data_IF_557856740568
#
_entry.id   IF_557856740568
#
_cell.length_a   1.000
_cell.length_b   1.000
_cell.length_c   1.000
_cell.angle_alpha   90.00
_cell.angle_beta   90.00
_cell.angle_gamma   90.00
#
_symmetry.space_group_name_H-M   'P 1'
#
loop_
_entity.id
_entity.type
_entity.pdbx_description
1 polymer ?
#
# COMPACT_ATOMS: atom_id res chain seq x y z
N UNK A 1 1.19 11.68 -21.33
CA UNK A 1 1.48 10.21 -22.15
C UNK A 1 0.55 9.49 -21.17
N UNK A 2 0.27 8.33 -22.37
CA UNK A 2 -0.58 7.23 -22.82
C UNK A 2 -0.26 6.23 -21.99
N UNK A 3 -1.03 5.58 -21.01
CA UNK A 3 -0.54 4.16 -20.80
C UNK A 3 -2.03 3.51 -20.19
N UNK A 4 -1.55 2.13 -19.67
CA UNK A 4 -3.00 1.36 -19.97
C UNK A 4 -2.46 0.33 -18.47
N UNK A 5 -3.32 0.80 -17.54
CA UNK A 5 -3.48 0.07 -16.25
C UNK A 5 -3.32 -1.48 -16.46
N UNK A 6 -2.35 -2.41 -15.85
CA UNK A 6 -2.18 -3.68 -16.06
C UNK A 6 -0.74 -4.31 -15.45
N UNK A 7 -1.12 -5.74 -15.64
CA UNK A 7 0.60 -6.46 -15.40
C UNK A 7 0.21 -7.58 -16.49
N UNK A 8 1.65 -7.56 -17.05
CA UNK A 8 1.89 -9.07 -17.51
C UNK A 8 1.61 -10.24 -17.17
N UNK A 9 1.13 -11.40 -18.25
CA UNK A 9 0.58 -13.07 -17.43
C UNK A 9 1.39 -13.50 -16.74
N UNK A 10 2.71 -13.24 -17.24
CA UNK A 10 3.63 -13.98 -16.35
C UNK A 10 5.30 -12.50 -16.20
N UNK A 11 6.01 -12.70 -14.65
CA UNK A 11 7.01 -11.36 -14.98
C UNK A 11 8.09 -12.63 -15.26
N UNK A 12 8.06 -13.20 -15.27
CA UNK A 12 9.49 -14.62 -16.07
C UNK A 12 8.82 -15.10 -16.55
N UNK A 13 9.25 -15.20 -17.56
CA UNK A 13 9.22 -16.88 -19.04
C UNK A 13 10.17 -16.92 -19.56
N UNK A 14 10.32 -18.43 -19.77
CA UNK A 14 11.64 -19.34 -20.39
C UNK A 14 13.01 -18.44 -19.74
N UNK A 15 13.66 -17.74 -20.70
CA UNK A 15 15.13 -16.97 -19.88
C UNK A 15 14.97 -15.62 -20.16
N UNK A 16 13.74 -15.30 -20.01
CA UNK A 16 13.23 -13.43 -19.80
C UNK A 16 12.81 -13.18 -18.57
N UNK A 17 12.78 -12.16 -18.19
CA UNK A 17 12.85 -12.09 -16.99
C UNK A 17 12.12 -10.17 -17.12
N UNK A 18 10.88 -9.59 -16.89
CA UNK A 18 10.16 -8.53 -17.07
C UNK A 18 10.38 -7.56 -15.91
N UNK A 19 10.70 -6.49 -16.36
CA UNK A 19 10.90 -5.07 -14.83
C UNK A 19 10.54 -3.83 -15.44
N UNK A 20 9.82 -3.48 -14.48
CA UNK A 20 9.41 -1.83 -14.70
C UNK A 20 7.74 -1.91 -15.43
N UNK A 21 8.04 -0.81 -16.70
CA UNK A 21 6.97 -1.11 -17.25
C UNK A 21 7.13 -1.90 -18.20
N UNK A 22 8.06 -2.73 -18.67
CA UNK A 22 7.34 -4.32 -19.70
C UNK A 22 7.03 -5.20 -18.49
N UNK A 23 6.94 -5.25 -17.27
CA UNK A 23 6.34 -6.26 -16.46
C UNK A 23 4.76 -5.72 -16.04
N UNK A 24 4.39 -4.27 -15.96
CA UNK A 24 3.62 -3.58 -15.72
C UNK A 24 3.57 -2.14 -15.66
N UNK A 25 2.12 -2.11 -15.23
CA UNK A 25 2.20 0.02 -14.73
C UNK A 25 0.57 -0.20 -14.09
N UNK A 26 0.98 0.59 -12.99
CA UNK A 26 -0.05 0.65 -12.03
C UNK A 26 -0.01 2.37 -12.05
N UNK A 27 -1.03 3.35 -11.75
CA UNK A 27 -1.12 4.69 -11.75
C UNK A 27 -0.27 5.30 -10.89
N UNK A 28 0.79 6.46 -10.66
CA UNK A 28 1.75 6.56 -9.47
C UNK A 28 0.62 7.50 -8.59
N UNK A 29 -0.45 6.51 -7.65
CA UNK A 29 -1.11 7.61 -6.99
C UNK A 29 -0.51 7.08 -5.23
N UNK A 30 0.58 5.92 -5.24
CA UNK A 30 1.34 5.33 -4.03
C UNK A 30 2.43 5.29 -4.20
N UNK A 31 2.75 6.02 -5.18
CA UNK A 31 4.45 5.96 -5.60
C UNK A 31 5.15 4.39 -5.93
N UNK A 32 4.29 3.96 -6.28
CA UNK A 32 4.73 2.43 -6.59
C UNK A 32 6.02 1.68 -7.33
N UNK A 33 5.65 2.34 -8.63
CA UNK A 33 6.44 2.11 -9.68
C UNK A 33 8.04 1.77 -9.40
N UNK A 34 8.58 2.59 -8.49
CA UNK A 34 10.53 2.27 -8.53
C UNK A 34 10.33 1.18 -7.44
N UNK A 35 9.54 0.90 -6.44
CA UNK A 35 9.14 -0.48 -5.86
C UNK A 35 8.83 -1.30 -6.47
N UNK A 36 8.35 -1.42 -7.54
CA UNK A 36 8.02 -2.82 -8.20
C UNK A 36 9.40 -3.31 -9.03
N UNK A 37 9.94 -1.99 -9.33
CA UNK A 37 11.24 -2.79 -9.78
C UNK A 37 12.50 -3.10 -9.23
N UNK A 38 12.58 -2.19 -8.11
CA UNK A 38 13.22 -2.83 -7.13
C UNK A 38 12.75 -4.38 -6.35
N UNK A 39 11.80 -4.56 -6.16
CA UNK A 39 11.36 -5.91 -5.81
C UNK A 39 11.73 -6.85 -6.97
N UNK A 40 10.85 -6.68 -7.89
CA UNK A 40 11.29 -7.19 -9.35
C UNK A 40 13.07 -7.73 -9.17
N UNK A 41 13.81 -6.82 -8.92
CA UNK A 41 15.34 -7.50 -9.23
C UNK A 41 15.86 -7.98 -7.71
N UNK A 42 15.30 -7.60 -7.04
CA UNK A 42 15.64 -8.86 -5.77
C UNK A 42 15.12 -9.79 -5.59
N UNK A 43 13.37 -10.39 -6.29
CA UNK A 43 13.01 -11.42 -6.10
C UNK A 43 14.02 -12.30 -7.49
N UNK A 44 14.47 -11.77 -8.73
CA UNK A 44 15.51 -11.86 -8.99
C UNK A 44 16.90 -13.09 -8.88
N UNK A 45 16.99 -11.52 -7.77
CA UNK A 45 18.61 -12.08 -7.04
C UNK A 45 18.39 -13.15 -6.27
N UNK A 46 17.15 -13.62 -5.13
CA UNK A 46 16.95 -14.59 -4.78
C UNK A 46 16.61 -15.76 -5.18
N UNK A 47 16.22 -15.79 -6.44
CA UNK A 47 15.72 -17.00 -7.42
C UNK A 47 17.00 -17.15 -8.37
N UNK A 48 18.34 -16.56 -8.26
CA UNK A 48 19.19 -16.41 -9.75
C UNK A 48 19.95 -17.66 -9.99
N UNK A 49 19.35 -17.89 -11.27
CA UNK A 49 19.24 -19.34 -11.79
C UNK A 49 20.82 -19.43 -12.53
N UNK A 50 21.80 -20.17 -11.30
CA UNK A 50 23.15 -20.46 -11.23
C UNK A 50 23.98 -21.38 -12.52
N UNK A 51 22.71 -22.25 -12.30
CA UNK A 51 23.29 -23.55 -13.27
C UNK A 51 22.13 -23.54 -14.25
N UNK A 52 21.63 -22.69 -14.69
CA UNK A 52 20.55 -22.51 -15.69
C UNK A 52 19.20 -22.18 -15.09
N UNK A 53 17.59 -22.03 -15.57
CA UNK A 53 16.65 -21.89 -15.47
C UNK A 53 15.94 -23.01 -15.49
N UNK A 54 14.86 -22.82 -13.58
CA UNK A 54 14.50 -24.23 -13.46
C UNK A 54 12.71 -23.52 -13.96
N UNK A 55 12.07 -24.20 -14.03
CA UNK A 55 10.30 -24.06 -13.92
C UNK A 55 10.16 -23.66 -12.84
N UNK A 56 10.75 -24.76 -11.64
CA UNK A 56 10.38 -24.14 -10.02
C UNK A 56 11.14 -22.72 -9.83
N UNK A 57 11.66 -22.40 -10.14
CA UNK A 57 12.19 -20.75 -9.69
C UNK A 57 11.12 -19.74 -10.85
N UNK A 58 10.85 -20.10 -12.13
CA UNK A 58 10.23 -19.39 -12.72
C UNK A 58 8.48 -19.24 -12.22
N UNK A 59 7.93 -20.33 -11.62
CA UNK A 59 6.78 -20.67 -10.88
C UNK A 59 6.76 -19.90 -9.89
N UNK A 60 7.45 -19.88 -9.06
CA UNK A 60 7.56 -19.24 -7.37
C UNK A 60 8.07 -17.78 -7.34
N UNK A 61 9.13 -17.71 -8.61
CA UNK A 61 8.75 -15.92 -9.02
C UNK A 61 7.52 -15.45 -9.83
N UNK A 62 6.80 -16.18 -10.31
CA UNK A 62 5.42 -15.64 -10.98
C UNK A 62 4.66 -15.48 -10.07
N UNK A 63 4.21 -16.32 -8.97
CA UNK A 63 3.62 -16.17 -7.79
C UNK A 63 3.57 -15.56 -6.61
N UNK A 64 4.77 -14.64 -6.67
CA UNK A 64 4.99 -13.85 -5.72
C UNK A 64 4.69 -12.21 -6.52
N UNK A 65 4.97 -12.44 -7.80
CA UNK A 65 4.83 -11.21 -8.47
C UNK A 65 3.69 -10.77 -8.56
N UNK A 66 2.73 -12.07 -8.59
CA UNK A 66 1.45 -11.87 -9.01
C UNK A 66 0.59 -11.09 -7.60
N UNK A 67 0.87 -12.11 -6.78
CA UNK A 67 0.46 -11.30 -5.18
C UNK A 67 0.62 -9.94 -5.02
N UNK A 68 2.09 -9.49 -4.94
CA UNK A 68 2.06 -8.60 -5.13
C UNK A 68 1.86 -7.22 -6.40
N UNK A 69 1.71 -7.56 -7.27
CA UNK A 69 0.36 -6.91 -8.34
C UNK A 69 -0.97 -6.83 -7.53
N UNK A 70 -1.12 -8.13 -7.33
CA UNK A 70 -3.03 -8.25 -6.88
C UNK A 70 -3.16 -7.22 -5.81
N UNK A 71 -2.29 -6.71 -4.72
CA UNK A 71 -1.82 -6.15 -3.57
C UNK A 71 -2.03 -4.65 -3.90
N UNK A 72 -0.99 -4.25 -5.11
CA UNK A 72 -1.11 -3.38 -5.01
C UNK A 72 -2.56 -2.47 -5.72
N UNK A 73 -2.98 -3.81 -6.69
CA UNK A 73 -4.34 -2.86 -7.31
C UNK A 73 -5.14 -3.26 -6.49
N UNK A 74 -5.43 -4.10 -5.49
CA UNK A 74 -6.55 -4.31 -3.98
C UNK A 74 -6.64 -2.28 -3.52
N UNK A 75 -5.60 -2.03 -2.78
CA UNK A 75 -4.61 -0.82 -2.63
C UNK A 75 -5.14 0.18 -3.75
N UNK A 76 -4.94 0.32 -4.87
CA UNK A 76 -5.02 1.58 -5.40
C UNK A 76 -6.35 1.77 -6.11
N UNK A 77 -7.06 0.22 -6.13
CA UNK A 77 -8.48 0.42 -6.06
C UNK A 77 -9.72 0.54 -5.49
N UNK A 78 -9.48 0.82 -3.56
CA UNK A 78 -9.85 1.53 -2.77
C UNK A 78 -9.68 2.79 -2.99
N UNK A 79 -8.66 3.54 -2.94
CA UNK A 79 -8.83 5.24 -3.18
C UNK A 79 -10.04 5.86 -4.35
N UNK A 80 -10.30 5.10 -5.36
CA UNK A 80 -11.67 5.42 -6.47
C UNK A 80 -12.74 4.70 -5.53
N UNK A 81 -12.90 3.30 -4.20
CA UNK A 81 -14.21 2.78 -4.51
C UNK A 81 -14.34 3.29 -3.27
N UNK A 82 -13.38 3.24 -2.14
CA UNK A 82 -14.06 4.33 -0.95
C UNK A 82 -14.12 5.57 -1.58
N UNK A 83 -15.49 6.07 -1.43
CA UNK A 83 -15.38 7.50 -1.30
C UNK A 83 -16.92 8.03 -1.37
N UNK A 84 -16.94 9.52 -0.99
CA UNK A 84 -18.30 10.31 -0.43
C UNK A 84 -19.12 11.28 -1.53
N UNK A 85 -17.94 10.73 -2.99
CA UNK A 85 -18.11 11.75 -4.45
C UNK A 85 -19.44 11.06 -4.70
N UNK A 86 -20.10 11.41 -5.29
CA UNK A 86 -20.97 11.55 -6.26
C UNK A 86 -21.82 12.58 -7.27
N UNK A 87 -20.54 13.85 -6.82
CA UNK A 87 -20.84 15.01 -7.93
C UNK A 87 -21.16 14.87 -9.85
N UNK A 88 -20.06 13.59 -9.65
CA UNK A 88 -20.20 13.15 -11.59
C UNK A 88 -20.27 11.87 -11.97
N UNK A 89 -20.85 11.20 -13.14
CA UNK A 89 -20.53 9.68 -13.71
C UNK A 89 -19.54 9.33 -13.29
N UNK A 90 -18.48 9.89 -13.37
CA UNK A 90 -17.46 8.93 -12.81
C UNK A 90 -16.72 8.43 -11.58
N UNK A 91 -17.45 9.25 -10.39
CA UNK A 91 -17.42 9.39 -9.13
C UNK A 91 -18.41 8.56 -8.88
N UNK A 92 -19.56 8.61 -9.17
CA UNK A 92 -20.72 7.22 -9.17
C UNK A 92 -20.34 6.01 -9.75
N UNK A 93 -19.43 5.80 -11.03
CA UNK A 93 -19.21 4.64 -11.71
C UNK A 93 -17.86 4.03 -10.69
N UNK A 94 -16.96 4.61 -10.11
CA UNK A 94 -15.96 4.28 -9.09
C UNK A 94 -16.36 3.49 -8.00
N UNK A 95 -17.63 4.63 -7.36
CA UNK A 95 -18.03 3.90 -5.79
C UNK A 95 -19.03 2.84 -6.40
N UNK A 96 -19.59 2.32 -7.41
CA UNK A 96 -20.37 1.52 -7.69
C UNK A 96 -20.12 0.15 -8.45
N UNK A 97 -18.79 0.71 -8.85
CA UNK A 97 -17.95 -0.61 -9.70
C UNK A 97 -17.42 -1.39 -9.35
N UNK A 98 -17.91 -3.18 -9.40
CA UNK A 98 -17.14 -4.70 -8.83
C UNK A 98 -15.59 -3.76 -8.61
N UNK A 99 -15.35 -4.66 -7.82
CA UNK A 99 -13.99 -5.32 -6.82
C UNK A 99 -13.49 -6.87 -6.38
N UNK A 100 -12.68 -6.78 -6.80
CA UNK A 100 -11.19 -8.00 -6.47
C UNK A 100 -12.32 -8.62 -5.19
N UNK A 101 -13.08 -9.96 -4.97
CA UNK A 101 -12.77 -10.23 -3.81
C UNK A 101 -11.83 -10.41 -2.29
N UNK A 102 -10.97 -10.06 -2.80
CA UNK A 102 -9.76 -9.54 -1.79
C UNK A 102 -10.15 -8.49 -1.25
N UNK A 103 -9.99 -7.25 -2.20
CA UNK A 103 -10.54 -6.10 -1.84
C UNK A 103 -12.01 -5.89 -0.73
N UNK A 104 -12.73 -6.15 -1.12
CA UNK A 104 -13.85 -7.04 -0.98
C UNK A 104 -14.30 -7.34 0.60
N UNK A 105 -12.98 -8.35 1.04
CA UNK A 105 -13.12 -8.79 2.31
C UNK A 105 -12.34 -7.73 3.09
N UNK A 106 -11.16 -7.16 2.61
CA UNK A 106 -10.60 -6.26 3.76
C UNK A 106 -11.37 -4.85 4.39
N UNK A 107 -12.59 -4.66 2.89
CA UNK A 107 -13.05 -3.32 3.27
C UNK A 107 -14.58 -3.87 4.42
N UNK A 108 -14.90 -4.96 4.16
CA UNK A 108 -16.12 -5.61 5.18
C UNK A 108 -15.48 -5.69 6.21
N UNK A 109 -13.77 -6.60 6.46
CA UNK A 109 -13.35 -6.63 7.62
C UNK A 109 -12.89 -4.95 8.42
N UNK A 110 -12.41 -4.49 7.98
CA UNK A 110 -12.47 -3.20 8.31
C UNK A 110 -13.71 -2.18 8.51
N UNK A 111 -14.44 -2.23 7.76
CA UNK A 111 -15.60 -1.69 8.46
C UNK A 111 -16.70 -2.49 9.19
N UNK A 112 -16.34 -3.43 9.68
CA UNK A 112 -17.29 -4.41 10.39
C UNK A 112 -16.55 -4.46 11.91
N UNK A 113 -15.04 -4.57 11.84
CA UNK A 113 -14.76 -4.76 12.94
C UNK A 113 -13.31 -3.99 13.20
N UNK A 114 -13.19 -2.88 12.34
CA UNK A 114 -12.07 -1.72 12.75
C UNK A 114 -10.49 -2.67 12.99
N UNK A 115 -10.38 -3.61 11.68
CA UNK A 115 -9.21 -4.46 11.79
C UNK A 115 -8.98 -4.57 10.61
N UNK A 116 -7.59 -4.53 9.90
CA UNK A 116 -6.80 -4.96 9.10
C UNK A 116 -5.91 -5.83 9.14
N UNK A 117 -5.73 -7.06 8.07
CA UNK A 117 -4.93 -8.07 8.38
C UNK A 117 -4.28 -8.12 7.07
N UNK A 118 -2.72 -7.95 6.63
CA UNK A 118 -1.74 -8.50 5.90
C UNK A 118 -2.09 -9.73 4.94
N UNK A 119 -2.45 -9.82 4.02
CA UNK A 119 -2.39 -10.86 3.15
C UNK A 119 -0.19 -10.69 2.43
N UNK A 120 -0.21 -12.14 2.23
CA UNK A 120 1.16 -12.48 1.36
C UNK A 120 1.02 -11.26 0.11
N UNK A 121 2.18 -10.59 0.07
CA UNK A 121 2.11 -9.67 -1.43
C UNK A 121 1.80 -8.36 -0.63
N UNK A 122 1.62 -8.18 0.17
CA UNK A 122 1.38 -6.90 0.80
C UNK A 122 2.48 -5.79 1.26
N UNK A 123 2.30 -4.81 0.11
CA UNK A 123 3.60 -3.98 0.48
C UNK A 123 3.15 -2.57 0.96
N UNK A 124 1.95 -2.81 1.50
CA UNK A 124 0.97 -1.32 1.96
C UNK A 124 0.98 -2.16 3.77
N UNK A 125 1.18 -1.54 4.56
CA UNK A 125 1.16 -1.54 6.31
C UNK A 125 -0.14 -1.43 6.66
N UNK A 126 -0.35 -2.21 7.78
CA UNK A 126 -1.56 -2.08 8.28
C UNK A 126 -2.33 -0.26 8.79
N UNK A 127 -1.10 0.30 8.94
CA UNK A 127 -1.15 1.70 9.15
C UNK A 127 -1.90 2.59 8.03
N UNK A 128 -1.19 1.75 6.68
CA UNK A 128 -1.82 2.66 5.63
C UNK A 128 -2.87 2.45 4.79
N UNK A 129 -3.54 1.18 5.14
CA UNK A 129 -4.92 0.86 5.30
C UNK A 129 -6.16 1.66 5.99
N UNK A 130 -5.40 1.61 7.26
CA UNK A 130 -6.48 2.19 8.32
C UNK A 130 -6.43 3.69 8.05
N UNK A 131 -5.08 4.25 8.16
CA UNK A 131 -5.14 5.68 7.35
C UNK A 131 -6.04 6.13 6.26
N UNK A 132 -5.70 5.66 4.98
CA UNK A 132 -6.74 5.61 4.06
C UNK A 132 -8.26 5.43 3.85
N UNK A 133 -8.59 4.58 4.83
CA UNK A 133 -9.81 3.77 4.63
C UNK A 133 -10.53 4.74 5.88
N UNK A 134 -9.87 5.44 6.92
CA UNK A 134 -10.46 6.23 7.64
C UNK A 134 -11.15 7.73 7.23
N UNK A 135 -9.33 7.81 6.23
CA UNK A 135 -9.61 9.24 6.04
C UNK A 135 -10.27 9.74 4.69
N UNK A 136 -10.90 8.32 3.82
CA UNK A 136 -11.89 8.44 2.85
C UNK A 136 -13.02 8.12 3.27
N UNK A 137 -13.13 8.37 4.92
CA UNK A 137 -14.62 8.30 5.65
C UNK A 137 -15.60 6.65 5.87
N UNK A 138 -14.52 5.68 5.69
CA UNK A 138 -14.88 4.54 5.90
C UNK A 138 -14.87 4.28 7.22
N UNK A 139 -15.95 4.56 8.45
CA UNK A 139 -16.12 4.42 9.73
C UNK A 139 -16.19 2.95 10.35
N UNK A 140 -15.38 2.37 11.12
CA UNK A 140 -15.46 1.20 11.48
C UNK A 140 -16.51 0.73 12.62
N UNK A 141 -17.35 -0.29 12.58
CA UNK A 141 -18.94 -0.23 13.53
C UNK A 141 -18.54 -0.54 15.03
N UNK A 142 -17.42 -1.32 15.16
CA UNK A 142 -16.86 -1.55 16.49
C UNK A 142 -15.46 -1.53 16.10
N UNK A 143 -14.90 -1.40 17.66
CA UNK A 143 -13.10 -1.43 18.23
C UNK A 143 -12.94 -2.55 19.10
N UNK A 144 -11.59 -3.12 19.06
CA UNK A 144 -11.32 -3.93 19.60
C UNK A 144 -11.49 -3.68 21.36
N UNK A 145 -12.34 -4.63 22.35
CA UNK A 145 -12.83 -4.38 23.69
C UNK A 145 -11.62 -3.76 24.45
N UNK A 146 -10.66 -4.05 24.69
CA UNK A 146 -9.62 -3.44 25.25
C UNK A 146 -9.27 -2.20 25.60
N UNK A 147 -10.28 -1.43 24.69
CA UNK A 147 -9.92 0.06 24.83
C UNK A 147 -11.21 0.70 25.98
N UNK A 148 -12.20 -0.45 25.98
CA UNK A 148 -13.14 -0.42 27.43
C UNK A 148 -12.24 -0.41 28.53
N UNK A 149 -11.46 -1.26 28.92
CA UNK A 149 -11.00 -1.02 29.89
C UNK A 149 -10.20 0.49 30.38
N UNK A 150 -10.03 1.14 29.48
CA UNK A 150 -9.82 2.63 30.01
C UNK A 150 -11.04 3.55 30.12
N UNK A 151 -11.14 4.13 31.52
CA UNK A 151 -11.92 5.38 31.34
C UNK A 151 -11.35 6.85 30.41
N UNK A 152 -12.79 7.38 30.15
CA UNK A 152 -12.72 8.25 29.59
C UNK A 152 -11.85 9.19 29.93
N UNK A 153 -11.78 9.65 31.24
CA UNK A 153 -10.19 10.60 31.36
C UNK A 153 -8.98 10.06 31.19
N UNK A 154 -8.74 8.11 31.21
CA UNK A 154 -7.69 7.70 31.16
C UNK A 154 -7.02 7.44 29.46
N UNK A 155 -8.11 7.43 28.31
CA UNK A 155 -8.41 7.46 27.15
C UNK A 155 -7.44 9.39 26.51
N UNK A 156 -8.22 10.09 27.10
CA UNK A 156 -7.90 11.31 27.14
C UNK A 156 -6.70 11.92 27.37
N UNK A 157 -5.84 11.11 28.34
CA UNK A 157 -4.40 11.68 29.06
C UNK A 157 -3.54 10.76 28.23
N UNK A 158 -4.11 9.64 27.52
CA UNK A 158 -2.96 9.36 26.43
C UNK A 158 -3.26 9.16 25.43
N UNK A 159 -4.52 9.97 24.65
CA UNK A 159 -4.04 10.39 23.36
C UNK A 159 -3.24 12.08 23.53
N UNK A 160 -3.62 12.49 24.35
CA UNK A 160 -3.61 13.93 24.52
C UNK A 160 -1.62 13.72 24.89
N UNK A 161 -0.91 12.76 25.30
CA UNK A 161 0.07 12.14 26.05
C UNK A 161 0.63 11.99 24.54
N UNK A 162 0.44 11.19 23.83
CA UNK A 162 0.68 11.02 22.49
C UNK A 162 0.97 12.13 21.92
N UNK A 163 -0.10 12.99 21.64
CA UNK A 163 -0.22 14.27 20.53
C UNK A 163 1.01 15.50 21.07
N UNK A 164 1.10 15.45 22.30
CA UNK A 164 2.28 16.29 23.43
C UNK A 164 3.45 15.53 22.36
N UNK A 165 3.90 14.50 22.70
CA UNK A 165 4.87 13.75 22.58
C UNK A 165 5.02 14.08 21.00
N UNK A 166 4.51 13.92 19.57
CA UNK A 166 4.39 14.30 18.47
C UNK A 166 4.74 15.77 18.23
N UNK A 167 4.25 16.29 19.06
CA UNK A 167 4.76 18.06 18.42
C UNK A 167 5.53 18.10 19.09
N UNK A 168 6.25 17.68 20.19
CA UNK A 168 7.33 18.31 20.76
C UNK A 168 8.73 17.68 19.76
N UNK A 169 8.79 16.70 19.41
CA UNK A 169 9.38 15.60 18.33
C UNK A 169 9.58 16.15 17.29
N UNK A 170 7.97 16.92 16.16
CA UNK A 170 8.37 17.97 15.08
C UNK A 170 8.80 19.10 15.62
N UNK A 171 8.60 19.83 16.83
CA UNK A 171 9.18 21.13 17.10
C UNK A 171 10.95 20.97 17.04
N UNK A 172 11.45 20.10 16.91
CA UNK A 172 13.17 20.09 17.21
C UNK A 172 13.54 19.57 16.07
N UNK A 173 12.87 18.97 14.49
CA UNK A 173 12.80 18.85 13.46
C UNK A 173 13.23 20.34 12.36
N UNK A 174 14.32 20.60 11.90
CA UNK A 174 14.34 21.57 11.07
C UNK A 174 13.27 21.66 9.91
N UNK A 175 12.70 22.60 9.39
CA UNK A 175 11.92 22.62 7.57
C UNK A 175 12.62 21.81 7.04
N UNK A 176 12.00 21.61 6.23
CA UNK A 176 12.29 20.72 5.30
C UNK A 176 13.92 21.47 4.05
N UNK A 177 13.52 23.18 3.80
CA UNK A 177 14.00 23.44 3.45
C UNK A 177 15.69 23.68 4.14
N UNK A 178 15.64 23.95 5.24
CA UNK A 178 17.06 23.87 6.25
C UNK A 178 17.77 22.80 6.25
N UNK A 179 16.72 21.66 6.71
CA UNK A 179 17.50 20.31 6.25
C UNK A 179 18.43 19.57 5.33
N UNK A 180 17.61 20.23 3.89
CA UNK A 180 18.55 20.24 2.38
C UNK A 180 19.39 20.83 2.89
N UNK A 181 19.65 22.14 2.62
CA UNK A 181 20.53 22.96 2.62
C UNK A 181 21.81 22.52 3.42
N UNK A 182 21.28 22.24 5.06
CA UNK A 182 22.40 21.85 5.86
C UNK A 182 22.96 20.23 4.80
N UNK A 183 22.04 19.10 4.49
CA UNK A 183 22.71 18.15 4.29
C UNK A 183 23.72 18.04 3.01
N UNK A 184 22.89 18.66 1.80
CA UNK A 184 23.64 18.54 0.62
C UNK A 184 24.79 19.80 0.51
N UNK A 185 24.81 20.73 1.19
CA UNK A 185 26.17 22.33 1.17
C UNK A 185 27.28 20.87 2.03
N UNK A 186 27.17 19.87 2.70
CA UNK A 186 28.23 19.14 2.96
C UNK A 186 29.03 18.50 2.64
N UNK A 187 28.47 18.35 0.94
CA UNK A 187 28.94 17.39 0.37
C UNK A 187 29.60 17.28 -1.25
N UNK A 188 30.47 18.73 -1.19
CA UNK A 188 31.02 19.24 -2.51
C UNK A 188 32.62 19.29 -1.77
#
# INVERSE_FOLDING_TARGET
IKFTPGKRRLGWNKNCVALGLASGFIEPLESTSIHLIMTGIVRLMRLFPFDGVTQSAIDEYNTKYDSEMAAILDFIVMHYKVTNREDSPFWQHCKNMPIPPSLTHKLNLFKDTGRVFLDDGDIFRVDSWTQVMLGQGLTPNQYHKVADEMSEAELERFMMGLKQQVTQNINKLPSHAAFLDQYLKGKQ
#
